data_IF_569279579550
#
_entry.id   IF_569279579550
#
_cell.length_a   1.000
_cell.length_b   1.000
_cell.length_c   1.000
_cell.angle_alpha   90.00
_cell.angle_beta   90.00
_cell.angle_gamma   90.00
#
_symmetry.space_group_name_H-M   'P 1'
#
loop_
_entity.id
_entity.type
_entity.pdbx_description
1 polymer ?
#
# COMPACT_ATOMS: atom_id res chain seq x y z
N UNK A 1 29.52 61.60 -9.60
CA UNK A 1 28.09 62.04 -9.55
C UNK A 1 26.74 61.92 -10.56
N UNK A 2 27.14 62.60 -11.73
CA UNK A 2 26.18 62.87 -12.88
C UNK A 2 26.13 61.56 -13.91
N UNK A 3 27.51 60.69 -13.71
CA UNK A 3 27.67 59.65 -14.56
C UNK A 3 26.85 58.10 -13.38
N UNK A 4 27.31 58.36 -11.98
CA UNK A 4 26.57 57.30 -11.31
C UNK A 4 24.90 57.12 -11.24
N UNK A 5 24.60 58.58 -10.92
CA UNK A 5 23.08 59.01 -11.12
C UNK A 5 22.45 58.28 -12.73
N UNK A 6 23.28 57.77 -13.89
CA UNK A 6 22.61 57.51 -15.18
C UNK A 6 22.72 56.08 -15.56
N UNK A 7 23.80 55.55 -14.48
CA UNK A 7 24.14 54.16 -14.06
C UNK A 7 23.19 53.65 -13.05
N UNK A 8 22.87 54.48 -11.88
CA UNK A 8 21.60 53.62 -11.06
C UNK A 8 20.70 53.55 -11.96
N UNK A 9 20.48 54.64 -13.03
CA UNK A 9 18.62 54.59 -13.56
C UNK A 9 19.03 53.34 -14.67
N UNK A 10 20.01 53.26 -15.11
CA UNK A 10 20.03 52.18 -16.50
C UNK A 10 19.76 50.71 -15.38
N UNK A 11 20.27 50.15 -14.27
CA UNK A 11 20.09 49.87 -13.75
C UNK A 11 18.50 49.42 -13.09
N UNK A 12 18.09 50.39 -12.65
CA UNK A 12 16.76 50.50 -11.92
C UNK A 12 15.65 49.98 -13.11
N UNK A 13 16.08 50.42 -14.49
CA UNK A 13 15.43 50.03 -15.42
C UNK A 13 15.08 48.23 -16.06
N UNK A 14 16.35 47.87 -15.73
CA UNK A 14 16.87 46.56 -16.60
C UNK A 14 15.81 45.94 -15.36
N UNK A 15 16.25 46.08 -13.92
CA UNK A 15 15.32 45.38 -12.63
C UNK A 15 13.83 45.48 -12.68
N UNK A 16 13.46 46.67 -13.17
CA UNK A 16 12.06 46.90 -13.63
C UNK A 16 11.50 46.04 -14.73
N UNK A 17 12.17 46.08 -15.31
CA UNK A 17 12.13 45.31 -17.02
C UNK A 17 11.94 43.33 -16.74
N UNK A 18 12.94 43.23 -15.95
CA UNK A 18 13.04 41.38 -15.36
C UNK A 18 11.47 41.09 -14.71
N UNK A 19 11.68 42.76 -13.96
CA UNK A 19 10.28 42.59 -13.01
C UNK A 19 9.03 42.35 -13.86
N UNK A 20 8.60 43.11 -15.08
CA UNK A 20 7.92 43.31 -16.03
C UNK A 20 7.42 41.85 -16.75
N UNK A 21 8.73 41.44 -16.91
CA UNK A 21 8.51 40.26 -17.92
C UNK A 21 8.59 39.16 -17.13
N UNK A 22 8.58 38.77 -15.63
CA UNK A 22 8.16 37.94 -14.81
C UNK A 22 6.82 38.24 -14.77
N UNK A 23 6.41 39.27 -14.15
CA UNK A 23 4.53 39.53 -14.42
C UNK A 23 4.12 38.89 -15.38
N UNK A 24 4.31 39.26 -16.45
CA UNK A 24 3.79 39.05 -17.91
C UNK A 24 3.93 37.25 -17.84
N UNK A 25 5.20 36.47 -17.46
CA UNK A 25 5.04 35.39 -17.93
C UNK A 25 4.30 34.67 -16.22
N UNK A 26 4.44 35.23 -15.57
CA UNK A 26 3.29 34.09 -14.55
C UNK A 26 1.93 34.49 -14.88
N UNK A 27 1.40 35.65 -15.68
CA UNK A 27 0.29 35.81 -16.03
C UNK A 27 -0.35 35.32 -17.68
N UNK A 28 0.51 34.98 -18.38
CA UNK A 28 0.40 34.26 -19.80
C UNK A 28 0.71 32.88 -19.89
N UNK A 29 1.76 33.18 -18.71
CA UNK A 29 2.25 31.10 -18.38
C UNK A 29 3.36 30.77 -19.56
N UNK A 30 3.96 31.50 -20.19
CA UNK A 30 4.62 31.29 -21.15
C UNK A 30 4.49 30.60 -22.47
N UNK A 31 2.88 30.79 -22.69
CA UNK A 31 2.34 30.16 -23.78
C UNK A 31 2.37 31.71 -24.86
N UNK A 32 3.07 31.32 -25.72
CA UNK A 32 2.98 32.63 -26.76
C UNK A 32 1.73 31.73 -27.60
N UNK A 33 0.71 33.05 -28.20
CA UNK A 33 -0.20 32.78 -28.47
C UNK A 33 -0.18 32.07 -30.06
N UNK A 34 0.04 30.97 -29.78
CA UNK A 34 0.31 29.45 -30.90
C UNK A 34 -1.13 29.41 -31.76
N UNK A 35 -1.78 30.28 -31.99
CA UNK A 35 -2.84 30.56 -33.18
C UNK A 35 -3.75 29.46 -33.04
N UNK A 36 -4.19 28.63 -32.00
CA UNK A 36 -4.96 27.46 -31.78
C UNK A 36 -6.43 27.50 -30.87
N UNK A 37 -6.53 28.45 -30.34
CA UNK A 37 -8.61 28.99 -30.28
C UNK A 37 -8.77 30.50 -30.41
N UNK A 38 -9.95 30.37 -31.00
CA UNK A 38 -10.56 31.88 -31.50
C UNK A 38 -11.56 32.20 -30.76
N UNK A 39 -11.21 32.09 -28.79
CA UNK A 39 -11.66 32.93 -28.10
C UNK A 39 -10.96 34.52 -27.96
N UNK A 40 -11.42 35.28 -27.95
CA UNK A 40 -11.03 36.64 -27.47
C UNK A 40 -10.42 36.58 -26.34
N UNK A 41 -9.38 37.28 -26.32
CA UNK A 41 -8.68 37.59 -25.21
C UNK A 41 -9.37 38.30 -23.74
N UNK A 42 -9.82 37.35 -22.89
CA UNK A 42 -10.49 37.53 -22.04
C UNK A 42 -9.69 38.07 -20.74
N UNK A 43 -10.32 39.09 -20.41
CA UNK A 43 -9.55 39.77 -19.11
C UNK A 43 -9.13 38.60 -17.82
N UNK A 44 -8.43 39.02 -17.09
CA UNK A 44 -7.69 37.74 -16.35
C UNK A 44 -8.93 37.86 -15.28
N UNK A 45 -9.54 38.86 -15.19
CA UNK A 45 -10.47 38.37 -14.06
C UNK A 45 -11.53 37.77 -14.83
N UNK A 46 -11.89 37.73 -15.72
CA UNK A 46 -13.06 36.42 -16.60
C UNK A 46 -12.78 35.59 -16.80
N UNK A 47 -11.38 35.67 -16.69
CA UNK A 47 -10.44 34.44 -16.81
C UNK A 47 -10.72 33.14 -15.42
N UNK A 48 -10.90 33.79 -14.63
CA UNK A 48 -10.35 33.79 -13.10
C UNK A 48 -12.07 33.20 -12.69
N UNK A 49 -13.43 33.92 -12.86
CA UNK A 49 -14.37 33.23 -12.92
C UNK A 49 -15.04 32.55 -13.92
N UNK A 50 -14.26 32.17 -14.77
CA UNK A 50 -14.41 31.21 -15.73
C UNK A 50 -14.01 29.77 -14.90
N UNK A 51 -13.00 29.84 -14.76
CA UNK A 51 -12.54 28.67 -13.82
C UNK A 51 -12.92 28.43 -12.57
N UNK A 52 -13.55 29.44 -11.52
CA UNK A 52 -14.18 29.13 -10.72
C UNK A 52 -15.56 28.52 -10.69
N UNK A 53 -16.52 29.25 -12.09
CA UNK A 53 -17.34 28.39 -12.29
C UNK A 53 -17.26 27.02 -12.83
N UNK A 54 -16.19 26.92 -13.65
CA UNK A 54 -16.28 25.41 -13.87
C UNK A 54 -15.60 24.59 -12.97
N UNK A 55 -15.04 25.05 -11.68
CA UNK A 55 -14.34 23.86 -10.31
C UNK A 55 -15.88 24.21 -9.29
N UNK A 56 -16.57 25.19 -9.13
CA UNK A 56 -17.96 24.54 -8.32
C UNK A 56 -18.65 23.98 -9.14
N UNK A 57 -18.76 23.55 -10.62
CA UNK A 57 -19.61 22.96 -11.36
C UNK A 57 -18.49 21.49 -11.35
N UNK A 58 -17.48 21.45 -11.06
CA UNK A 58 -16.89 20.36 -10.53
C UNK A 58 -17.10 19.86 -9.23
N UNK A 59 -16.83 20.51 -8.60
CA UNK A 59 -17.05 20.39 -6.78
C UNK A 59 -18.56 19.89 -6.63
N UNK A 60 -19.84 20.28 -7.14
CA UNK A 60 -20.86 19.54 -7.39
C UNK A 60 -21.04 17.98 -7.75
N UNK A 61 -20.01 17.44 -8.72
CA UNK A 61 -19.78 16.39 -9.36
C UNK A 61 -18.91 15.24 -8.51
N UNK A 62 -18.37 15.76 -8.01
CA UNK A 62 -16.98 14.96 -7.47
C UNK A 62 -16.87 15.46 -5.66
N UNK A 63 -16.89 14.36 -5.06
CA UNK A 63 -16.59 14.74 -3.76
C UNK A 63 -15.34 14.99 -2.95
N UNK A 64 -14.45 14.36 -3.60
CA UNK A 64 -12.90 15.16 -3.76
C UNK A 64 -12.72 16.37 -3.57
N UNK A 65 -13.49 17.47 -3.79
CA UNK A 65 -12.98 18.48 -3.92
C UNK A 65 -13.78 19.37 -2.43
N UNK A 66 -14.59 18.63 -1.92
CA UNK A 66 -15.12 18.57 -0.57
C UNK A 66 -13.69 18.28 0.40
N UNK A 67 -13.28 16.94 0.20
CA UNK A 67 -12.42 16.26 1.08
C UNK A 67 -11.21 17.38 0.83
N UNK A 68 -10.83 18.02 -0.19
CA UNK A 68 -9.48 18.75 -0.12
C UNK A 68 -10.04 19.60 0.37
N UNK A 69 -10.92 20.75 0.33
CA UNK A 69 -11.41 21.66 0.98
C UNK A 69 -11.48 21.84 2.56
N UNK A 70 -12.25 20.50 2.99
CA UNK A 70 -11.79 20.32 4.45
C UNK A 70 -10.86 19.46 4.84
N UNK A 71 -9.75 18.76 4.03
CA UNK A 71 -8.08 18.86 4.37
C UNK A 71 -7.40 20.25 4.78
N UNK A 72 -7.94 21.08 3.93
CA UNK A 72 -7.67 22.78 3.79
C UNK A 72 -7.94 23.40 4.75
N UNK A 73 -9.20 23.06 5.37
CA UNK A 73 -9.71 23.70 6.77
C UNK A 73 -9.15 23.12 8.18
N UNK A 74 -8.79 22.01 7.97
CA UNK A 74 -8.51 20.97 8.89
C UNK A 74 -6.92 21.09 9.36
N UNK A 75 -6.43 21.43 7.83
CA UNK A 75 -5.24 21.48 8.53
C UNK A 75 -4.33 22.45 7.22
N UNK A 76 -4.32 23.98 7.77
CA UNK A 76 -3.83 25.35 6.71
C UNK A 76 -2.41 25.18 6.55
N UNK A 77 -1.96 24.22 8.11
CA UNK A 77 -0.23 24.74 7.72
C UNK A 77 0.26 23.67 6.42
N UNK A 78 -0.58 22.98 5.65
CA UNK A 78 0.00 21.79 5.49
C UNK A 78 0.21 22.72 3.69
N UNK A 79 -0.83 23.75 3.55
CA UNK A 79 -1.05 24.73 2.52
C UNK A 79 -0.15 25.91 2.44
N UNK A 80 0.03 26.53 3.58
CA UNK A 80 0.69 27.75 4.14
C UNK A 80 2.23 27.13 4.20
N UNK A 81 3.00 27.50 3.19
CA UNK A 81 3.92 26.72 3.54
C UNK A 81 4.72 28.00 5.08
N UNK A 82 5.00 27.28 5.65
CA UNK A 82 5.02 28.17 7.46
C UNK A 82 5.52 30.00 6.79
N UNK A 83 4.75 30.39 7.15
CA UNK A 83 4.61 31.67 7.06
C UNK A 83 5.43 32.54 8.09
N UNK A 84 6.58 32.65 7.55
CA UNK A 84 7.31 32.47 8.79
C UNK A 84 8.22 31.66 9.59
N UNK A 85 8.59 30.76 9.34
CA UNK A 85 9.55 30.34 10.49
C UNK A 85 10.11 31.67 11.21
N UNK A 86 8.82 32.01 12.07
CA UNK A 86 9.65 33.01 12.96
C UNK A 86 11.53 32.96 12.84
N UNK A 87 12.55 34.80 12.57
CA UNK A 87 12.87 35.13 12.14
C UNK A 87 14.46 34.33 13.25
N UNK A 88 14.69 33.33 12.17
CA UNK A 88 16.23 32.45 12.55
C UNK A 88 17.38 33.97 12.49
N UNK A 89 18.20 34.82 13.70
CA UNK A 89 18.39 35.35 13.51
C UNK A 89 19.71 35.27 12.13
N UNK A 90 19.49 35.83 11.43
CA UNK A 90 20.88 35.55 10.56
C UNK A 90 21.88 35.76 11.59
N UNK A 91 22.70 34.19 11.08
CA UNK A 91 23.68 33.77 12.41
C UNK A 91 24.76 34.86 11.78
N UNK A 92 25.46 35.37 13.06
CA UNK A 92 26.26 36.56 13.47
C UNK A 92 27.35 35.77 12.02
N UNK A 93 28.18 37.03 11.65
CA UNK A 93 29.63 36.26 10.56
C UNK A 93 30.30 35.35 11.11
N UNK A 94 30.58 35.27 12.40
CA UNK A 94 31.54 34.49 13.64
C UNK A 94 31.03 33.06 13.40
N UNK A 95 28.87 33.35 13.41
CA UNK A 95 28.60 31.83 13.95
C UNK A 95 29.13 31.25 12.45
N UNK A 96 28.71 31.60 11.26
CA UNK A 96 28.61 31.61 10.11
C UNK A 96 29.63 30.86 9.60
N UNK A 97 30.84 31.18 10.17
CA UNK A 97 32.13 30.82 9.44
C UNK A 97 32.74 29.35 10.57
N UNK A 98 32.25 29.62 11.99
CA UNK A 98 32.28 28.42 12.73
C UNK A 98 31.59 27.28 12.07
N UNK A 99 30.15 27.18 11.57
CA UNK A 99 29.55 26.41 10.66
C UNK A 99 30.38 25.86 9.65
N UNK A 100 30.79 26.78 8.63
CA UNK A 100 31.50 26.32 7.95
C UNK A 100 32.88 25.46 8.22
N UNK A 101 33.40 25.96 8.98
CA UNK A 101 34.45 25.30 9.30
C UNK A 101 34.13 23.97 9.93
N UNK A 102 33.44 23.62 10.66
CA UNK A 102 32.67 22.50 11.38
C UNK A 102 32.15 21.54 10.39
N UNK A 103 31.67 22.13 9.12
CA UNK A 103 30.94 21.03 8.11
C UNK A 103 32.05 21.12 6.54
N UNK A 104 32.85 22.05 6.96
CA UNK A 104 34.20 21.93 5.42
C UNK A 104 34.36 20.27 5.45
N UNK A 105 34.60 19.65 6.67
CA UNK A 105 35.16 17.96 6.11
C UNK A 105 33.88 17.54 5.68
N UNK A 106 32.88 17.85 5.83
CA UNK A 106 31.26 17.00 5.32
C UNK A 106 31.79 17.14 3.40
N UNK A 107 31.81 18.34 3.13
CA UNK A 107 31.72 19.20 1.60
C UNK A 107 32.57 17.61 0.65
N UNK A 108 33.64 17.68 0.62
CA UNK A 108 34.50 16.32 0.04
C UNK A 108 33.89 15.19 0.27
N UNK A 109 33.57 14.87 1.12
CA UNK A 109 33.21 13.13 1.64
C UNK A 109 31.91 13.37 0.74
N UNK A 110 30.86 14.11 1.07
CA UNK A 110 29.20 14.33 0.21
C UNK A 110 29.64 14.34 -0.87
N UNK A 111 30.46 15.37 -1.76
CA UNK A 111 30.58 14.92 -3.23
C UNK A 111 31.52 13.62 -3.60
N UNK A 112 32.42 13.51 -3.28
CA UNK A 112 32.89 11.90 -3.75
C UNK A 112 32.07 10.89 -3.04
N UNK A 113 31.13 10.97 -2.15
CA UNK A 113 30.13 10.13 -2.73
C UNK A 113 28.93 10.50 -3.49
N UNK A 114 28.58 11.60 -4.01
CA UNK A 114 27.32 11.52 -4.48
C UNK A 114 28.61 11.31 -6.26
N UNK A 115 29.45 11.55 -6.34
CA UNK A 115 30.44 11.22 -7.80
C UNK A 115 30.47 9.24 -7.99
N UNK A 116 30.70 9.08 -6.39
CA UNK A 116 30.64 7.37 -6.73
C UNK A 116 29.09 7.12 -7.15
N UNK A 117 28.20 7.40 -6.24
CA UNK A 117 26.71 7.05 -6.97
C UNK A 117 26.61 7.43 -7.93
N UNK A 118 26.99 8.30 -8.92
CA UNK A 118 26.83 9.02 -10.25
C UNK A 118 27.77 7.92 -11.26
N UNK A 119 29.02 7.03 -10.33
CA UNK A 119 29.78 6.16 -11.41
C UNK A 119 28.99 4.75 -11.22
N UNK A 120 28.19 4.58 -9.90
CA UNK A 120 26.95 3.15 -10.51
C UNK A 120 26.11 3.24 -11.72
N UNK A 121 26.13 2.10 -12.13
CA UNK A 121 25.20 1.80 -13.35
C UNK A 121 23.90 1.07 -12.85
N UNK A 122 22.95 2.15 -13.23
CA UNK A 122 21.20 1.88 -12.64
C UNK A 122 21.26 0.30 -13.66
N UNK A 123 20.58 -0.59 -12.58
CA UNK A 123 20.19 -1.88 -13.16
C UNK A 123 19.55 -1.62 -14.15
N UNK A 124 19.54 -2.25 -15.26
CA UNK A 124 18.92 -2.64 -16.14
C UNK A 124 17.41 -2.52 -16.32
N UNK A 125 16.94 -1.46 -16.77
CA UNK A 125 15.11 -1.37 -16.55
C UNK A 125 14.41 -2.65 -17.05
N UNK A 126 14.61 -3.50 -18.03
CA UNK A 126 14.60 -4.53 -18.45
C UNK A 126 14.19 -5.85 -16.79
N UNK A 127 15.09 -5.95 -16.49
CA UNK A 127 14.72 -6.71 -15.44
C UNK A 127 14.03 -6.57 -14.25
N UNK A 128 13.63 -5.07 -13.63
CA UNK A 128 12.45 -4.60 -13.22
C UNK A 128 11.15 -4.47 -13.90
N UNK A 129 11.11 -4.17 -15.03
CA UNK A 129 10.17 -4.51 -16.04
C UNK A 129 9.48 -5.99 -16.09
N UNK A 130 10.76 -6.88 -16.21
CA UNK A 130 10.22 -8.41 -16.43
C UNK A 130 9.60 -8.90 -14.78
N UNK A 131 9.93 -8.04 -13.29
CA UNK A 131 9.33 -8.45 -12.27
C UNK A 131 8.30 -7.85 -12.34
N UNK A 132 7.80 -6.87 -12.69
CA UNK A 132 6.68 -6.33 -13.13
C UNK A 132 5.38 -6.90 -13.71
N UNK A 133 6.12 -7.53 -15.12
CA UNK A 133 5.03 -8.58 -15.59
C UNK A 133 5.23 -9.87 -14.71
N UNK A 134 5.61 -9.96 -14.36
CA UNK A 134 5.47 -11.67 -13.16
C UNK A 134 4.39 -11.43 -12.55
N UNK A 135 3.80 -9.90 -11.89
CA UNK A 135 3.38 -9.80 -10.69
C UNK A 135 1.70 -10.71 -10.78
N UNK A 136 1.30 -10.43 -12.21
CA UNK A 136 -0.20 -11.16 -12.45
C UNK A 136 -0.26 -12.21 -12.05
N UNK A 137 0.86 -12.96 -12.87
CA UNK A 137 1.10 -14.66 -12.65
C UNK A 137 0.94 -15.37 -11.26
N UNK A 138 1.63 -14.73 -10.77
CA UNK A 138 1.89 -14.53 -8.84
C UNK A 138 0.62 -14.48 -8.62
N UNK A 139 -0.35 -13.21 -8.60
CA UNK A 139 -1.65 -13.63 -8.41
C UNK A 139 -2.52 -14.34 -8.53
N UNK A 140 -2.77 -14.48 -9.78
CA UNK A 140 -3.21 -15.95 -10.23
C UNK A 140 -3.15 -17.17 -10.08
N UNK A 141 -1.93 -17.44 -9.54
CA UNK A 141 -1.47 -18.63 -8.87
C UNK A 141 -1.68 -18.68 -7.54
N UNK A 142 -1.74 -17.95 -6.73
CA UNK A 142 -1.90 -17.47 -5.35
C UNK A 142 -3.75 -17.40 -5.22
N UNK A 143 -4.54 -17.12 -6.09
CA UNK A 143 -5.92 -17.30 -6.64
C UNK A 143 -6.55 -18.84 -6.59
N UNK A 144 -5.49 -19.46 -7.13
CA UNK A 144 -5.26 -21.15 -7.54
C UNK A 144 -5.15 -21.78 -6.18
N UNK A 145 -4.10 -21.50 -5.82
CA UNK A 145 -3.78 -21.68 -4.43
C UNK A 145 -5.31 -21.80 -3.10
N UNK A 146 -5.59 -21.09 -3.23
CA UNK A 146 -6.62 -20.20 -2.00
C UNK A 146 -7.84 -21.15 -2.44
N UNK A 147 -8.31 -21.41 -3.44
CA UNK A 147 -9.19 -21.88 -4.34
C UNK A 147 -9.15 -23.90 -3.78
N UNK A 148 -8.06 -24.28 -4.30
CA UNK A 148 -7.02 -25.23 -3.82
C UNK A 148 -7.48 -25.61 -2.68
N UNK A 149 -6.85 -24.97 -1.61
CA UNK A 149 -7.32 -25.04 -0.26
C UNK A 149 -8.11 -25.01 0.52
N UNK A 150 -9.08 -24.30 0.11
CA UNK A 150 -10.59 -24.72 0.28
C UNK A 150 -11.55 -25.77 -0.20
N UNK A 151 -10.99 -26.35 -1.19
CA UNK A 151 -11.76 -27.56 -2.03
C UNK A 151 -11.11 -28.83 -1.07
N UNK A 152 -9.61 -28.59 -0.75
CA UNK A 152 -9.20 -29.87 0.24
C UNK A 152 -9.72 -29.75 1.41
N UNK A 153 -9.76 -28.29 2.17
CA UNK A 153 -10.65 -28.77 3.58
C UNK A 153 -11.77 -29.10 3.64
N UNK A 154 -12.74 -28.90 2.54
CA UNK A 154 -14.10 -29.13 2.23
C UNK A 154 -14.32 -30.85 2.30
N UNK A 155 -13.47 -31.56 1.47
CA UNK A 155 -12.85 -32.43 1.20
C UNK A 155 -12.14 -33.42 1.99
N UNK A 156 -11.41 -33.07 3.31
CA UNK A 156 -10.84 -33.76 4.57
C UNK A 156 -12.17 -33.59 5.50
N UNK A 157 -12.96 -32.90 5.36
CA UNK A 157 -14.23 -32.98 6.54
C UNK A 157 -15.02 -33.57 6.00
N UNK A 158 -15.62 -33.32 4.93
CA UNK A 158 -16.57 -35.21 4.33
C UNK A 158 -15.65 -36.37 4.51
N UNK A 159 -14.43 -36.71 4.13
CA UNK A 159 -13.58 -37.98 4.09
C UNK A 159 -13.55 -38.54 5.67
N UNK A 160 -13.20 -36.90 6.76
CA UNK A 160 -13.06 -37.44 8.05
C UNK A 160 -14.18 -38.09 8.42
N UNK A 161 -15.53 -37.50 8.61
CA UNK A 161 -16.72 -37.48 8.64
C UNK A 161 -17.32 -38.97 8.20
N UNK A 162 -17.05 -39.42 7.06
CA UNK A 162 -16.86 -40.69 6.45
C UNK A 162 -16.26 -41.95 7.11
N UNK A 163 -14.68 -41.78 7.73
CA UNK A 163 -13.94 -42.80 8.09
C UNK A 163 -14.43 -42.75 9.73
N UNK A 164 -14.96 -41.65 10.19
CA UNK A 164 -15.24 -41.80 11.82
C UNK A 164 -16.84 -42.45 11.76
N UNK A 165 -17.63 -42.55 10.58
CA UNK A 165 -19.38 -43.47 10.81
C UNK A 165 -18.89 -44.73 9.87
N UNK A 166 -18.20 -44.89 9.17
CA UNK A 166 -17.16 -46.51 8.85
C UNK A 166 -16.67 -46.74 10.31
N UNK A 167 -15.53 -46.60 10.93
CA UNK A 167 -15.19 -47.00 12.31
C UNK A 167 -16.43 -47.13 13.22
N UNK A 168 -17.50 -46.52 13.48
CA UNK A 168 -18.71 -46.36 14.37
C UNK A 168 -19.69 -47.50 14.10
N UNK A 169 -19.54 -48.00 13.08
CA UNK A 169 -20.89 -48.94 12.33
C UNK A 169 -20.18 -50.27 12.18
N UNK A 170 -18.67 -50.20 11.23
CA UNK A 170 -18.49 -51.74 10.25
C UNK A 170 -16.98 -52.13 12.22
N UNK A 171 -16.36 -50.82 12.47
CA UNK A 171 -15.59 -51.94 13.70
C UNK A 171 -16.36 -51.97 14.99
N UNK A 172 -16.69 -50.83 15.38
CA UNK A 172 -17.33 -50.73 17.04
C UNK A 172 -18.66 -51.57 16.97
N UNK A 173 -19.35 -51.34 16.13
CA UNK A 173 -20.77 -52.16 15.59
C UNK A 173 -20.77 -53.48 15.88
N UNK A 174 -19.95 -54.06 14.64
CA UNK A 174 -19.59 -55.23 14.42
C UNK A 174 -19.18 -55.87 15.58
N UNK A 175 -17.91 -55.12 16.40
CA UNK A 175 -17.26 -55.99 17.86
C UNK A 175 -17.93 -55.27 18.88
N UNK A 176 -19.22 -54.85 19.04
CA UNK A 176 -20.34 -54.97 20.00
C UNK A 176 -21.19 -56.10 19.90
N UNK A 177 -21.54 -56.47 18.41
CA UNK A 177 -22.63 -57.68 18.02
C UNK A 177 -21.85 -58.95 18.36
N UNK A 178 -20.79 -59.26 17.95
CA UNK A 178 -19.90 -60.58 18.40
C UNK A 178 -19.45 -60.46 19.84
N UNK A 179 -19.31 -59.81 20.82
CA UNK A 179 -18.85 -59.54 21.97
C UNK A 179 -20.32 -60.21 22.74
N UNK A 180 -21.68 -59.96 21.86
CA UNK A 180 -22.80 -60.07 22.73
C UNK A 180 -23.22 -61.33 21.91
N UNK A 181 -22.39 -61.94 21.04
CA UNK A 181 -22.86 -63.48 20.36
C UNK A 181 -21.71 -64.32 21.01
N UNK A 182 -20.80 -64.09 21.59
CA UNK A 182 -19.52 -64.84 22.58
C UNK A 182 -19.99 -64.70 24.23
N UNK A 183 -21.09 -63.64 24.46
CA UNK A 183 -21.35 -63.36 25.89
C UNK A 183 -22.20 -65.13 25.42
N UNK A 184 -23.25 -64.59 24.65
CA UNK A 184 -24.08 -65.79 25.00
C UNK A 184 -23.90 -66.90 24.76
N UNK A 185 -22.42 -67.34 23.56
CA UNK A 185 -22.35 -68.76 23.75
C UNK A 185 -21.68 -69.12 24.67
N UNK A 186 -20.98 -68.28 25.57
CA UNK A 186 -20.05 -68.89 26.69
C UNK A 186 -21.42 -69.14 27.79
N UNK A 187 -22.52 -68.42 28.02
CA UNK A 187 -23.33 -68.75 28.88
C UNK A 187 -23.96 -70.14 28.39
N UNK A 188 -24.04 -70.17 27.28
CA UNK A 188 -24.91 -71.52 26.89
C UNK A 188 -23.86 -72.36 27.08
N UNK A 189 -22.57 -72.50 26.85
CA UNK A 189 -21.85 -73.52 26.92
C UNK A 189 -21.85 -73.77 28.27
N UNK A 190 -21.39 -73.04 29.61
CA UNK A 190 -21.52 -72.72 31.30
C UNK A 190 -22.79 -74.10 31.27
N UNK A 191 -24.55 -73.52 30.78
CA UNK A 191 -25.54 -74.09 30.81
C UNK A 191 -25.47 -75.83 30.37
N UNK A 192 -24.90 -75.97 29.26
CA UNK A 192 -24.50 -77.44 28.86
C UNK A 192 -23.29 -77.86 29.95
N UNK A 193 -22.45 -77.73 30.12
CA UNK A 193 -20.96 -78.19 31.25
C UNK A 193 -21.70 -78.44 32.03
N UNK A 194 -22.51 -77.36 33.11
CA UNK A 194 -23.33 -78.06 34.15
C UNK A 194 -23.68 -79.29 34.16
N UNK A 195 -24.76 -79.59 33.01
CA UNK A 195 -26.14 -80.59 32.58
C UNK A 195 -24.98 -81.99 32.39
N UNK A 196 -23.93 -81.67 31.61
CA UNK A 196 -22.86 -82.70 31.77
C UNK A 196 -22.28 -83.43 33.19
N UNK A 197 -21.51 -82.01 33.78
CA UNK A 197 -21.44 -82.99 35.09
C UNK A 197 -22.44 -83.19 35.82
N UNK A 198 -24.01 -83.09 36.18
CA UNK A 198 -24.66 -83.31 36.78
C UNK A 198 -25.19 -84.99 36.04
N UNK A 199 -25.10 -84.91 35.18
CA UNK A 199 -25.46 -86.21 34.45
C UNK A 199 -24.24 -87.38 34.48
N UNK A 200 -22.49 -86.94 34.12
CA UNK A 200 -21.90 -87.61 34.62
C UNK A 200 -21.73 -88.32 36.55
N UNK A 201 -21.98 -87.28 37.72
CA UNK A 201 -22.51 -87.83 38.54
C UNK A 201 -23.68 -88.16 39.18
N UNK A 202 -24.83 -88.09 38.28
CA UNK A 202 -25.90 -89.44 38.04
C UNK A 202 -25.42 -90.66 37.85
N UNK A 203 -24.33 -91.09 36.83
CA UNK A 203 -24.00 -91.95 36.23
C UNK A 203 -22.88 -92.92 37.09
N UNK A 204 -22.42 -92.04 38.30
CA UNK A 204 -21.23 -92.45 39.01
C UNK A 204 -22.13 -93.16 40.47
N UNK A 205 -23.55 -93.02 40.56
CA UNK A 205 -23.94 -93.05 41.49
C UNK A 205 -24.44 -94.31 41.32
#
# INVERSE_FOLDING_TARGET
MAHELEQLVLQTLDLLEVRLSRIEFTLDGGISDDGSTPTQPLSVPERIQKLEESLQKFSRKTALISEVQRLQSQHPDLFRPASEAESRPDPKPSEQLAMVLTEAPAFPTTASQLTSLNDLPVPPTESFAALAALHPRIQEAEVRQTRQAMEISALRKRTGALVIRWNEIYILGQGKCWAEWDGRLRTAERAVRREEIRKSQENEA
#
